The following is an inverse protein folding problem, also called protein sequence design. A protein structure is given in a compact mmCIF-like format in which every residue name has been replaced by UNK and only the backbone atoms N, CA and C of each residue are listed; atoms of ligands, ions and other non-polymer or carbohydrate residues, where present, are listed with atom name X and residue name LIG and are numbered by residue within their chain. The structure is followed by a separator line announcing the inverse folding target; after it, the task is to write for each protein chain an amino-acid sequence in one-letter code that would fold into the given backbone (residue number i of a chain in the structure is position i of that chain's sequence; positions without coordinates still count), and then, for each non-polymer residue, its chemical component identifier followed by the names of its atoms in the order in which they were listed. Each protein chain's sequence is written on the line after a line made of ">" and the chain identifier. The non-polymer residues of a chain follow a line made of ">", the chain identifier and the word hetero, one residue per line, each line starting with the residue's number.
data_IF_021368428296
#
_entry.id   IF_021368428296
#
_cell.length_a   1.000
_cell.length_b   1.000
_cell.length_c   1.000
_cell.angle_alpha   90.00
_cell.angle_beta   90.00
_cell.angle_gamma   90.00
#
_symmetry.space_group_name_H-M   'P 1'
#
loop_
_entity.id
_entity.type
_entity.pdbx_description
1 polymer ?
#
# COMPACT_ATOMS: atom_id res chain seq x y z
N UNK A 1 -17.09 17.67 -15.48
CA UNK A 1 -16.47 18.01 -13.96
C UNK A 1 -17.10 18.80 -13.05
N UNK A 2 -17.62 19.96 -13.09
CA UNK A 2 -18.67 20.65 -11.79
C UNK A 2 -19.95 20.29 -12.01
N UNK A 3 -20.72 19.38 -12.41
CA UNK A 3 -21.63 18.71 -12.02
C UNK A 3 -21.04 17.60 -11.05
N UNK A 4 -20.02 16.51 -11.63
CA UNK A 4 -19.75 15.83 -10.43
C UNK A 4 -19.64 16.57 -9.11
N UNK A 5 -18.40 17.42 -9.36
CA UNK A 5 -18.12 18.37 -7.91
C UNK A 5 -19.21 18.54 -7.01
N UNK A 6 -20.48 19.07 -7.75
CA UNK A 6 -21.66 19.47 -7.38
C UNK A 6 -22.60 18.26 -6.14
N UNK A 7 -22.70 17.74 -7.26
CA UNK A 7 -23.33 15.76 -6.85
C UNK A 7 -22.63 15.37 -5.56
N UNK A 8 -21.75 15.55 -6.10
CA UNK A 8 -20.87 14.87 -4.98
C UNK A 8 -20.60 15.83 -3.60
N UNK A 9 -20.22 17.06 -3.89
CA UNK A 9 -20.27 17.44 -2.46
C UNK A 9 -21.26 17.81 -1.46
N UNK A 10 -22.79 17.99 -2.53
CA UNK A 10 -24.22 17.79 -1.49
C UNK A 10 -24.65 16.60 -0.93
N UNK A 11 -23.35 15.70 -1.32
CA UNK A 11 -23.42 14.13 -0.88
C UNK A 11 -22.75 14.30 0.29
N UNK A 12 -21.52 14.78 0.80
CA UNK A 12 -20.66 14.72 1.71
C UNK A 12 -21.30 15.73 2.81
N UNK A 13 -21.84 17.02 1.86
CA UNK A 13 -22.94 18.11 3.13
C UNK A 13 -23.76 16.96 3.68
N UNK A 14 -24.56 16.25 3.46
CA UNK A 14 -25.58 15.67 3.93
C UNK A 14 -24.95 14.87 4.68
N UNK A 15 -24.20 13.78 4.62
CA UNK A 15 -22.69 12.66 5.42
C UNK A 15 -22.77 13.30 6.74
N UNK A 16 -22.04 14.76 6.18
CA UNK A 16 -21.64 15.23 7.62
C UNK A 16 -22.29 16.07 8.63
N UNK A 17 -23.81 16.98 8.08
CA UNK A 17 -25.07 17.13 8.54
C UNK A 17 -25.31 15.59 9.28
N UNK A 18 -25.34 14.70 8.66
CA UNK A 18 -26.13 13.40 9.41
C UNK A 18 -24.70 12.56 10.48
N UNK A 19 -23.88 12.89 10.48
CA UNK A 19 -22.64 12.37 11.33
C UNK A 19 -22.88 13.83 12.80
N UNK A 20 -22.89 14.61 12.61
CA UNK A 20 -22.74 16.02 13.48
C UNK A 20 -24.15 16.13 14.49
N UNK A 21 -25.76 15.51 13.67
CA UNK A 21 -26.54 15.08 14.22
C UNK A 21 -26.20 13.51 15.34
N UNK A 22 -26.15 12.84 14.86
CA UNK A 22 -26.05 11.63 15.43
C UNK A 22 -25.26 11.84 16.56
N UNK A 23 -24.16 12.44 16.24
CA UNK A 23 -23.34 12.75 17.76
C UNK A 23 -24.13 13.64 18.99
N UNK A 24 -24.73 14.63 18.39
CA UNK A 24 -25.56 15.10 19.21
C UNK A 24 -26.67 14.56 20.14
N UNK A 25 -27.77 13.68 19.02
CA UNK A 25 -28.40 13.02 19.88
C UNK A 25 -27.63 12.01 20.63
N UNK A 26 -26.10 11.13 20.58
CA UNK A 26 -26.00 10.80 21.16
C UNK A 26 -25.73 11.06 22.72
N UNK A 27 -24.86 11.94 22.80
CA UNK A 27 -24.70 12.99 23.78
C UNK A 27 -26.06 13.51 24.82
N UNK A 28 -26.97 13.29 24.29
CA UNK A 28 -28.62 13.52 24.87
C UNK A 28 -28.67 12.64 25.03
N UNK A 29 -28.47 11.40 25.37
CA UNK A 29 -29.17 10.50 25.72
C UNK A 29 -30.00 9.55 24.98
N UNK A 30 -30.45 9.98 23.41
CA UNK A 30 -30.95 9.86 22.42
C UNK A 30 -30.96 8.03 22.88
N UNK A 31 -32.24 7.21 22.25
CA UNK A 31 -32.35 6.19 22.05
C UNK A 31 -31.25 5.51 20.93
N UNK A 32 -30.54 4.10 21.21
CA UNK A 32 -30.01 3.38 20.36
C UNK A 32 -30.77 3.21 18.62
N UNK A 33 -32.39 3.13 18.46
CA UNK A 33 -32.95 3.12 17.25
C UNK A 33 -33.31 4.35 16.67
N UNK A 34 -33.02 5.47 17.64
CA UNK A 34 -32.82 7.25 16.71
C UNK A 34 -31.48 7.07 15.89
N UNK A 35 -30.54 6.53 16.45
CA UNK A 35 -28.85 6.72 16.49
C UNK A 35 -28.39 6.01 15.25
N UNK A 36 -29.63 4.63 15.32
CA UNK A 36 -29.17 3.53 14.18
C UNK A 36 -29.88 3.98 12.97
N UNK A 37 -31.19 4.58 12.71
CA UNK A 37 -31.82 5.68 11.69
C UNK A 37 -31.05 6.07 11.10
N UNK A 38 -30.30 7.24 11.83
CA UNK A 38 -29.16 8.53 11.20
C UNK A 38 -28.05 7.74 10.14
N UNK A 39 -27.79 6.66 11.22
CA UNK A 39 -26.32 5.55 10.97
C UNK A 39 -27.00 5.07 9.62
N UNK A 40 -28.11 4.61 9.44
CA UNK A 40 -28.45 3.82 7.99
C UNK A 40 -28.45 5.12 6.70
N UNK A 41 -29.08 5.93 7.27
CA UNK A 41 -29.59 7.25 6.23
C UNK A 41 -27.93 7.49 6.09
N UNK A 42 -26.97 7.93 6.55
CA UNK A 42 -25.83 8.11 6.16
C UNK A 42 -24.88 7.29 5.52
N UNK A 43 -25.59 5.87 5.85
CA UNK A 43 -24.75 4.54 4.63
C UNK A 43 -25.30 5.04 3.68
N UNK A 44 -26.62 5.52 3.50
CA UNK A 44 -27.11 5.37 1.64
C UNK A 44 -26.64 6.33 1.53
N UNK A 45 -26.39 7.26 2.12
CA UNK A 45 -25.32 8.90 1.51
C UNK A 45 -24.27 8.15 0.55
N UNK A 46 -23.64 7.69 1.59
CA UNK A 46 -22.23 6.86 1.42
C UNK A 46 -22.25 6.08 0.25
N UNK A 47 -23.24 5.77 -0.24
CA UNK A 47 -23.36 4.55 -1.29
C UNK A 47 -23.81 4.97 -2.55
N UNK A 48 -24.58 6.24 -2.27
CA UNK A 48 -25.21 7.38 -3.41
C UNK A 48 -23.79 8.12 -3.63
N UNK A 49 -22.86 8.59 -2.89
CA UNK A 49 -21.68 9.09 -2.86
C UNK A 49 -20.78 8.02 -4.03
N UNK A 50 -21.24 6.58 -3.74
CA UNK A 50 -19.99 5.57 -4.55
C UNK A 50 -20.40 5.40 -5.89
N UNK A 51 -21.94 5.50 -5.97
CA UNK A 51 -22.23 5.26 -7.46
C UNK A 51 -22.19 6.46 -7.97
N UNK A 52 -22.47 7.27 -7.84
CA UNK A 52 -21.94 8.52 -8.32
C UNK A 52 -20.78 8.81 -9.15
N UNK A 53 -19.33 7.61 -8.23
CA UNK A 53 -17.70 7.82 -8.34
C UNK A 53 -18.47 6.91 -9.81
N UNK A 54 -18.59 5.32 -9.97
CA UNK A 54 -18.88 4.61 -10.93
C UNK A 54 -19.44 5.08 -12.10
N UNK A 55 -20.75 5.97 -11.88
CA UNK A 55 -21.53 6.18 -12.65
C UNK A 55 -20.66 7.56 -13.66
N UNK A 56 -20.38 7.99 -12.86
CA UNK A 56 -18.68 9.45 -13.75
C UNK A 56 -17.77 8.58 -14.44
N UNK A 57 -17.43 7.70 -13.66
CA UNK A 57 -15.88 6.81 -14.45
C UNK A 57 -16.81 6.26 -15.56
N UNK A 58 -17.86 5.75 -15.44
CA UNK A 58 -18.25 4.93 -16.93
C UNK A 58 -18.72 5.96 -17.93
N UNK A 59 -19.33 7.07 -17.78
CA UNK A 59 -19.34 7.67 -18.70
C UNK A 59 -18.79 8.79 -19.57
N UNK A 60 -17.66 8.61 -18.51
CA UNK A 60 -16.54 9.58 -19.48
C UNK A 60 -15.46 9.06 -19.97
N UNK A 61 -15.49 10.00 -21.20
CA UNK A 61 -14.96 10.25 -22.54
C UNK A 61 -13.55 10.70 -22.35
N UNK A 62 -13.43 11.43 -21.50
CA UNK A 62 -11.98 12.15 -21.15
C UNK A 62 -11.28 11.94 -19.92
N UNK A 63 -10.17 11.36 -20.27
CA UNK A 63 -8.74 11.11 -19.56
C UNK A 63 -8.63 11.58 -18.13
N UNK A 64 -8.59 13.34 -18.77
CA UNK A 64 -8.06 14.03 -17.67
C UNK A 64 -9.13 13.99 -16.73
N UNK A 65 -10.27 14.10 -16.87
CA UNK A 65 -11.89 14.10 -15.99
C UNK A 65 -11.98 13.04 -14.94
N UNK A 66 -11.74 11.83 -15.95
CA UNK A 66 -11.54 10.40 -15.50
C UNK A 66 -10.75 10.30 -14.28
N UNK A 67 -9.75 11.26 -14.58
CA UNK A 67 -8.53 11.03 -13.42
C UNK A 67 -8.88 12.02 -12.33
N UNK A 68 -9.19 12.86 -12.49
CA UNK A 68 -9.84 13.82 -11.67
C UNK A 68 -10.76 13.49 -10.45
N UNK A 69 -11.87 13.09 -11.32
CA UNK A 69 -13.05 12.03 -10.36
C UNK A 69 -12.59 11.51 -9.44
N UNK A 70 -11.75 10.21 -10.14
CA UNK A 70 -11.05 9.28 -9.50
C UNK A 70 -9.76 10.10 -8.39
N UNK A 71 -9.59 11.10 -8.83
CA UNK A 71 -8.19 11.41 -7.40
C UNK A 71 -9.25 11.94 -6.28
N UNK A 72 -10.28 12.77 -6.58
CA UNK A 72 -10.85 13.65 -6.06
C UNK A 72 -12.04 13.05 -4.77
N UNK A 73 -12.52 11.86 -5.35
CA UNK A 73 -13.28 10.97 -4.47
C UNK A 73 -12.05 10.08 -3.65
N UNK A 74 -11.12 9.57 -3.89
CA UNK A 74 -10.30 9.03 -3.37
C UNK A 74 -9.70 9.94 -2.16
N UNK A 75 -9.08 10.58 -2.47
CA UNK A 75 -8.24 11.74 -1.59
C UNK A 75 -9.67 12.27 -0.25
N UNK A 76 -10.62 12.11 -0.29
CA UNK A 76 -12.40 12.82 0.26
C UNK A 76 -12.09 11.53 1.42
N UNK A 77 -12.30 10.33 0.44
CA UNK A 77 -12.63 9.13 1.55
C UNK A 77 -11.50 8.77 2.30
N UNK A 78 -10.31 8.90 1.94
CA UNK A 78 -8.79 8.95 2.93
C UNK A 78 -9.17 10.07 4.46
N UNK A 79 -10.08 11.27 4.19
CA UNK A 79 -10.38 12.12 4.96
C UNK A 79 -11.44 10.85 6.25
N UNK A 80 -10.76 10.89 7.55
CA UNK A 80 -11.96 10.45 8.35
C UNK A 80 -13.10 10.60 9.03
N UNK A 81 -13.06 12.27 8.83
CA UNK A 81 -14.37 12.68 9.10
C UNK A 81 -15.47 12.67 8.01
N UNK A 82 -15.08 12.00 6.80
CA UNK A 82 -15.91 11.67 5.55
C UNK A 82 -17.07 10.16 5.90
N UNK A 83 -15.99 9.63 6.54
CA UNK A 83 -15.85 7.55 6.58
C UNK A 83 -16.44 6.74 5.14
N UNK A 84 -16.10 7.19 4.44
CA UNK A 84 -16.32 6.94 2.72
C UNK A 84 -15.97 5.40 2.56
N UNK A 85 -16.13 4.39 2.13
CA UNK A 85 -14.93 3.49 1.74
C UNK A 85 -14.30 4.13 0.34
N UNK A 86 -13.32 4.12 0.62
CA UNK A 86 -11.96 3.82 -0.56
C UNK A 86 -11.75 3.41 -1.48
N UNK A 87 -11.24 3.83 -2.63
CA UNK A 87 -10.65 2.51 -3.61
C UNK A 87 -9.98 1.25 -3.27
N UNK A 88 -9.90 0.06 -3.12
CA UNK A 88 -8.78 -0.84 -2.83
C UNK A 88 -7.89 -0.33 -4.46
N UNK A 89 -6.65 -0.72 -4.21
CA UNK A 89 -5.41 -0.84 -4.97
C UNK A 89 -5.73 -1.90 -6.61
N UNK A 90 -6.47 -2.65 -6.43
CA UNK A 90 -6.59 -3.58 -7.54
C UNK A 90 -8.44 -2.85 -8.51
N UNK A 91 -8.98 -2.19 -7.64
CA UNK A 91 -9.97 -1.54 -8.19
C UNK A 91 -9.36 -0.14 -9.24
N UNK A 92 -8.87 0.65 -8.16
CA UNK A 92 -8.20 1.63 -8.84
C UNK A 92 -7.13 0.66 -10.25
N UNK A 93 -6.30 -0.20 -10.22
CA UNK A 93 -5.33 -0.78 -11.52
C UNK A 93 -6.50 -1.02 -12.28
N UNK A 94 -7.30 -1.79 -12.20
CA UNK A 94 -8.69 -2.14 -12.92
C UNK A 94 -8.99 -0.71 -13.77
N UNK A 95 -9.95 0.36 -13.45
CA UNK A 95 -9.84 1.86 -13.73
C UNK A 95 -9.11 1.88 -14.85
N UNK A 96 -7.48 2.05 -14.29
CA UNK A 96 -6.53 2.78 -15.05
C UNK A 96 -6.30 1.70 -16.53
N UNK A 97 -6.26 0.24 -16.09
CA UNK A 97 -6.54 -0.40 -17.16
C UNK A 97 -7.52 -0.70 -18.31
N UNK A 98 -8.51 -0.28 -17.78
CA UNK A 98 -10.03 -0.29 -18.94
C UNK A 98 -9.43 1.47 -19.45
N UNK A 99 -9.44 2.71 -19.16
CA UNK A 99 -8.66 3.83 -19.30
C UNK A 99 -7.74 4.04 -20.11
N UNK A 100 -6.75 3.42 -19.94
CA UNK A 100 -5.58 3.10 -21.09
C UNK A 100 -5.73 2.38 -21.98
N UNK A 101 -6.70 1.40 -21.72
CA UNK A 101 -6.89 0.57 -23.59
C UNK A 101 -8.36 1.51 -24.15
N UNK A 102 -8.84 2.33 -23.48
CA UNK A 102 -9.61 3.40 -24.25
C UNK A 102 -9.01 4.32 -24.81
N UNK A 103 -8.14 4.93 -24.09
CA UNK A 103 -7.21 6.00 -24.98
C UNK A 103 -5.40 5.68 -24.91
N UNK A 104 -5.11 4.76 -26.19
CA UNK A 104 -3.85 4.14 -26.12
C UNK A 104 -2.73 5.12 -26.48
N UNK A 105 -2.60 6.28 -27.21
CA UNK A 105 -1.98 7.50 -27.49
C UNK A 105 -1.08 8.39 -26.54
N UNK A 106 -2.22 7.82 -25.04
CA UNK A 106 -2.18 9.10 -24.37
C UNK A 106 -1.06 8.52 -23.23
N UNK A 107 0.19 8.76 -23.25
CA UNK A 107 1.36 8.95 -22.60
C UNK A 107 1.41 8.57 -21.35
N UNK A 108 1.10 9.79 -20.68
CA UNK A 108 0.79 9.94 -19.17
C UNK A 108 0.02 8.53 -18.71
N UNK A 109 -1.38 8.15 -19.84
CA UNK A 109 -2.32 7.14 -18.94
C UNK A 109 -0.83 5.94 -18.98
N UNK A 110 -0.80 5.26 -20.17
CA UNK A 110 0.56 4.43 -20.17
C UNK A 110 1.63 4.48 -19.31
N UNK A 111 2.32 5.68 -18.68
CA UNK A 111 3.08 6.00 -17.22
C UNK A 111 2.37 5.32 -16.12
N UNK A 112 1.56 5.95 -16.10
CA UNK A 112 1.06 5.53 -14.45
C UNK A 112 0.23 4.10 -14.53
N UNK A 113 -0.41 3.63 -15.66
CA UNK A 113 -0.46 2.08 -15.77
C UNK A 113 0.39 1.55 -15.78
N UNK A 114 2.19 1.56 -16.33
CA UNK A 114 2.80 0.77 -15.65
C UNK A 114 3.45 1.20 -14.30
N UNK A 115 2.94 2.24 -13.91
CA UNK A 115 3.30 2.68 -12.26
C UNK A 115 2.73 1.38 -11.35
N UNK A 116 1.31 1.53 -11.76
CA UNK A 116 0.45 0.32 -11.15
C UNK A 116 0.56 -1.08 -11.94
N UNK A 117 1.49 -1.22 -12.49
CA UNK A 117 1.69 -2.82 -13.03
C UNK A 117 2.42 -3.60 -11.90
N UNK A 118 3.54 -2.58 -10.53
CA UNK A 118 3.91 -3.43 -10.05
C UNK A 118 5.61 -3.75 -10.92
N UNK A 119 6.23 -4.14 -9.84
CA UNK A 119 7.28 -4.86 -10.44
C UNK A 119 7.32 -6.19 -10.67
N UNK A 120 5.78 -6.86 -10.75
CA UNK A 120 5.67 -8.48 -11.04
C UNK A 120 6.42 -8.96 -11.86
N UNK A 121 6.70 -9.85 -12.24
CA UNK A 121 7.32 -10.30 -13.61
C UNK A 121 8.68 -9.62 -13.70
N UNK A 122 9.09 -8.60 -13.53
CA UNK A 122 10.30 -8.26 -13.79
C UNK A 122 11.49 -8.40 -12.90
N UNK A 123 12.41 -9.11 -13.76
CA UNK A 123 14.18 -9.18 -12.81
C UNK A 123 13.90 -8.21 -11.58
N UNK A 124 14.04 -8.64 -10.28
CA UNK A 124 14.86 -8.26 -9.11
C UNK A 124 15.91 -6.98 -9.45
N UNK A 125 15.63 -5.35 -9.33
CA UNK A 125 17.10 -4.89 -9.39
C UNK A 125 17.93 -4.76 -8.43
N UNK A 126 19.17 -5.03 -8.43
CA UNK A 126 19.68 -5.41 -7.86
C UNK A 126 20.11 -4.37 -6.66
N UNK A 127 20.46 -4.73 -5.67
CA UNK A 127 20.84 -4.17 -3.98
C UNK A 127 22.43 -4.84 -4.06
N UNK A 128 23.02 -3.54 -3.96
CA UNK A 128 24.66 -3.64 -3.46
C UNK A 128 24.77 -2.47 -1.79
N UNK A 129 24.24 -2.97 -0.63
CA UNK A 129 24.56 -2.32 0.34
C UNK A 129 25.33 -2.71 1.58
N UNK A 130 25.73 -2.19 2.48
CA UNK A 130 26.64 -2.92 3.88
C UNK A 130 25.30 -2.80 4.94
N UNK A 131 25.73 -3.93 5.28
CA UNK A 131 25.26 -4.69 6.65
C UNK A 131 25.76 -3.87 8.00
N UNK A 132 25.11 -4.31 9.01
CA UNK A 132 25.48 -3.16 10.48
C UNK A 132 27.28 -3.09 10.56
N UNK A 133 27.68 -4.29 9.80
CA UNK A 133 29.61 -4.28 10.19
C UNK A 133 30.16 -3.23 9.07
N UNK A 134 29.40 -2.86 8.05
CA UNK A 134 29.75 -1.90 6.92
C UNK A 134 29.89 -3.32 5.74
N UNK A 135 29.87 -4.30 6.00
CA UNK A 135 29.88 -5.40 4.69
C UNK A 135 29.57 -5.35 3.57
N UNK A 136 29.90 -4.78 2.83
CA UNK A 136 28.61 -5.11 1.42
C UNK A 136 27.95 -6.42 1.37
N UNK A 137 26.74 -6.65 1.12
CA UNK A 137 25.51 -7.47 0.51
C UNK A 137 24.47 -7.48 -0.44
N UNK A 138 25.01 -8.19 -1.44
CA UNK A 138 24.41 -8.41 -2.69
C UNK A 138 23.00 -8.92 -2.47
N UNK A 139 22.26 -8.27 -3.80
CA UNK A 139 20.59 -9.41 -3.55
C UNK A 139 21.54 -10.71 -4.38
N UNK A 140 21.99 -10.53 -6.01
CA UNK A 140 22.33 -11.53 -6.32
C UNK A 140 23.52 -12.54 -5.22
N UNK A 141 23.81 -12.35 -4.25
CA UNK A 141 24.24 -13.52 -2.82
C UNK A 141 23.59 -14.65 -2.85
N UNK A 142 22.21 -14.09 -2.68
CA UNK A 142 21.06 -15.11 -2.59
C UNK A 142 20.57 -15.66 -4.00
N UNK A 143 20.94 -15.96 -4.83
CA UNK A 143 20.25 -16.28 -6.43
C UNK A 143 20.13 -17.95 -5.80
N UNK A 144 19.20 -18.98 -6.19
CA UNK A 144 18.84 -20.15 -6.10
C UNK A 144 17.59 -20.15 -5.06
N UNK A 145 17.53 -18.72 -3.91
CA UNK A 145 16.64 -19.00 -3.12
C UNK A 145 15.19 -18.11 -3.46
N UNK A 146 14.43 -18.53 -2.56
CA UNK A 146 13.27 -17.55 -2.56
C UNK A 146 13.42 -16.22 -1.74
N UNK A 147 13.60 -14.85 -1.84
CA UNK A 147 13.99 -13.95 -0.91
C UNK A 147 13.01 -13.13 -1.27
N UNK A 148 12.26 -12.65 0.36
CA UNK A 148 11.40 -11.82 0.73
C UNK A 148 12.46 -10.64 0.84
N UNK A 149 12.64 -9.23 0.11
CA UNK A 149 13.22 -8.31 0.27
C UNK A 149 12.29 -7.41 0.62
N UNK A 150 12.70 -6.95 2.06
CA UNK A 150 11.90 -6.21 2.83
C UNK A 150 12.07 -4.97 3.48
N UNK A 151 11.85 -3.89 2.96
CA UNK A 151 12.14 -2.06 2.88
C UNK A 151 11.21 -1.96 3.98
N UNK A 152 12.14 -1.47 5.17
CA UNK A 152 11.45 -0.98 6.37
C UNK A 152 12.55 0.11 6.90
N UNK A 153 12.14 0.29 8.45
CA UNK A 153 12.95 1.15 9.30
C UNK A 153 12.64 1.14 10.88
N UNK A 154 13.19 1.65 11.36
CA UNK A 154 12.95 1.53 12.98
C UNK A 154 11.92 2.52 13.80
N UNK A 155 12.61 3.59 12.91
CA UNK A 155 11.14 4.60 13.15
C UNK A 155 9.67 4.15 12.76
N UNK A 156 9.42 3.59 11.49
CA UNK A 156 8.53 3.04 10.34
C UNK A 156 7.49 2.03 11.35
N UNK A 157 6.66 2.64 12.44
CA UNK A 157 5.47 1.68 13.41
C UNK A 157 5.16 1.04 12.43
N UNK A 158 4.13 0.81 11.27
CA UNK A 158 3.49 -0.12 10.97
C UNK A 158 4.32 -1.31 10.51
N UNK A 159 5.66 -0.91 9.95
CA UNK A 159 6.51 -1.74 9.71
C UNK A 159 7.31 -2.58 11.18
N UNK A 160 7.61 -1.93 12.29
CA UNK A 160 7.64 -2.83 13.38
C UNK A 160 6.17 -3.31 14.41
N UNK A 161 4.96 -2.85 13.50
CA UNK A 161 3.69 -3.94 13.89
C UNK A 161 3.81 -5.44 12.54
N UNK A 162 4.67 -5.54 11.58
CA UNK A 162 4.37 -6.01 10.90
C UNK A 162 5.37 -7.24 11.15
N UNK A 163 6.10 -6.83 11.65
CA UNK A 163 7.88 -7.70 12.32
C UNK A 163 7.07 -8.93 12.46
N UNK A 164 6.27 -8.38 13.44
CA UNK A 164 5.96 -10.61 14.29
C UNK A 164 5.39 -11.14 13.22
N UNK A 165 4.64 -10.62 12.11
CA UNK A 165 4.35 -12.05 11.29
C UNK A 165 5.16 -12.00 10.10
N UNK A 166 6.06 -11.03 9.97
CA UNK A 166 7.47 -11.86 8.95
C UNK A 166 8.43 -12.41 9.95
N UNK A 167 8.63 -12.60 11.03
CA UNK A 167 9.44 -13.58 11.88
C UNK A 167 8.83 -14.59 12.08
N UNK A 168 7.23 -14.42 12.12
CA UNK A 168 6.45 -16.33 11.92
C UNK A 168 6.66 -16.65 10.49
N UNK A 169 6.74 -15.67 9.74
CA UNK A 169 6.62 -16.34 8.14
C UNK A 169 7.97 -16.99 7.88
N UNK A 170 8.72 -16.39 8.53
CA UNK A 170 10.85 -16.59 8.62
C UNK A 170 10.81 -18.49 9.01
N UNK A 171 10.36 -18.41 9.89
CA UNK A 171 10.58 -19.37 11.19
C UNK A 171 10.18 -20.61 10.56
N UNK A 172 8.69 -20.82 10.08
CA UNK A 172 7.77 -21.39 9.13
C UNK A 172 8.74 -21.76 7.97
N UNK A 173 9.40 -21.03 7.13
CA UNK A 173 9.75 -21.12 5.79
C UNK A 173 11.14 -21.53 5.40
N UNK A 174 12.10 -20.73 6.68
CA UNK A 174 13.58 -20.40 6.18
C UNK A 174 14.27 -21.99 6.29
N UNK A 175 13.69 -23.03 6.51
CA UNK A 175 14.43 -24.72 6.02
C UNK A 175 13.69 -24.89 5.03
N UNK A 176 12.85 -24.39 4.21
CA UNK A 176 12.46 -24.39 2.40
C UNK A 176 13.47 -23.56 1.60
N UNK A 177 14.49 -23.41 1.36
CA UNK A 177 15.13 -22.27 0.40
C UNK A 177 14.96 -20.76 0.12
N UNK A 178 14.53 -20.71 1.54
CA UNK A 178 14.04 -19.04 1.97
C UNK A 178 14.88 -18.70 2.14
N UNK A 179 14.68 -17.02 2.20
CA UNK A 179 15.79 -16.01 2.91
C UNK A 179 15.21 -15.07 3.16
N UNK A 180 15.48 -14.18 3.90
CA UNK A 180 15.01 -12.44 3.77
C UNK A 180 15.97 -11.69 3.78
N UNK A 181 16.04 -10.52 3.18
CA UNK A 181 16.96 -9.36 3.10
C UNK A 181 16.29 -8.36 3.39
N UNK A 182 16.73 -7.89 4.44
CA UNK A 182 16.11 -6.38 4.85
C UNK A 182 16.79 -5.60 4.83
N UNK A 183 16.26 -4.42 4.42
CA UNK A 183 16.28 -2.86 3.77
C UNK A 183 16.11 -2.29 4.75
N UNK A 184 16.88 -1.20 5.34
CA UNK A 184 16.39 -0.23 6.25
C UNK A 184 16.79 1.17 5.56
N UNK A 185 15.88 1.48 5.43
CA UNK A 185 15.55 3.30 5.19
C UNK A 185 16.01 4.44 6.44
N UNK A 186 16.81 4.01 7.49
CA UNK A 186 17.04 4.67 8.32
C UNK A 186 18.08 5.79 7.77
N UNK A 187 17.94 6.98 8.65
CA UNK A 187 18.17 7.90 8.35
C UNK A 187 19.79 8.07 8.54
N UNK A 188 20.29 9.44 7.98
CA UNK A 188 22.13 9.26 8.52
C UNK A 188 22.06 9.70 9.70
N UNK A 189 23.03 8.79 10.42
CA UNK A 189 23.23 9.02 11.94
C UNK A 189 22.10 7.80 13.09
N UNK A 190 21.06 7.38 12.14
CA UNK A 190 20.00 6.28 12.88
C UNK A 190 20.37 4.89 13.19
N UNK A 191 21.55 4.42 13.02
CA UNK A 191 22.53 3.20 12.84
C UNK A 191 22.11 2.69 13.74
N UNK A 192 22.27 2.93 15.50
CA UNK A 192 22.03 2.64 16.54
C UNK A 192 20.11 2.11 16.68
N UNK A 193 19.70 2.62 16.03
CA UNK A 193 18.04 2.64 16.09
C UNK A 193 17.48 1.46 15.42
N UNK A 194 18.28 1.36 14.12
CA UNK A 194 18.41 0.73 13.49
C UNK A 194 18.22 -1.04 14.08
N UNK A 195 20.29 -0.89 14.19
CA UNK A 195 20.46 -2.06 15.06
C UNK A 195 19.65 -2.25 16.01
N UNK A 196 18.89 -1.51 17.21
CA UNK A 196 18.34 -1.89 18.11
C UNK A 196 17.39 -2.49 17.73
N UNK A 197 16.45 -2.08 16.78
CA UNK A 197 15.60 -2.26 16.53
C UNK A 197 15.18 -3.67 15.67
N UNK A 198 16.62 -4.46 14.75
CA UNK A 198 16.87 -5.34 14.77
C UNK A 198 16.36 -6.49 15.85
N UNK A 199 17.20 -5.75 16.67
CA UNK A 199 17.43 -7.09 18.33
C UNK A 199 16.03 -7.12 18.93
N UNK A 200 15.67 -5.74 19.10
CA UNK A 200 14.14 -5.71 20.10
C UNK A 200 12.96 -6.65 18.73
N UNK A 201 12.89 -6.67 17.72
CA UNK A 201 11.64 -7.48 16.82
C UNK A 201 12.75 -8.54 17.01
N UNK A 202 13.59 -9.11 17.28
CA UNK A 202 13.99 -10.42 16.71
C UNK A 202 14.17 -10.88 15.26
N UNK A 203 14.45 -9.94 14.89
CA UNK A 203 14.93 -10.04 13.10
C UNK A 203 16.20 -11.13 12.36
N UNK A 204 16.36 -11.92 12.73
CA UNK A 204 17.20 -12.41 12.42
C UNK A 204 17.97 -13.05 11.31
N UNK A 205 17.36 -12.42 9.73
CA UNK A 205 18.12 -12.68 8.76
C UNK A 205 19.35 -11.42 8.61
N UNK A 206 19.51 -11.46 7.11
CA UNK A 206 20.45 -10.07 6.76
C UNK A 206 19.62 -8.92 6.57
N UNK A 207 20.21 -7.99 7.21
CA UNK A 207 19.96 -6.77 7.24
C UNK A 207 20.78 -5.91 6.70
N UNK A 208 20.72 -4.79 5.50
CA UNK A 208 21.41 -3.57 5.21
C UNK A 208 20.72 -2.32 4.89
N UNK A 209 21.47 -1.59 5.04
CA UNK A 209 21.15 0.09 4.60
C UNK A 209 22.22 0.69 4.15
N UNK A 210 21.96 1.72 3.48
CA UNK A 210 23.29 3.11 3.07
C UNK A 210 22.88 4.09 4.30
N UNK A 211 21.52 4.17 5.00
CA UNK A 211 21.58 5.04 5.76
C UNK A 211 20.85 6.33 4.94
N UNK A 212 20.47 6.34 3.82
CA UNK A 212 20.22 7.50 3.25
C UNK A 212 18.33 8.18 3.16
N UNK A 213 17.92 7.44 3.90
CA UNK A 213 16.06 7.16 3.85
C UNK A 213 15.78 7.22 2.70
N UNK A 214 14.78 8.57 2.33
CA UNK A 214 14.32 8.84 0.74
C UNK A 214 15.23 9.02 -0.11
N UNK A 215 16.38 9.20 0.20
CA UNK A 215 17.53 9.30 -1.06
C UNK A 215 18.37 8.46 -0.92
N UNK A 216 18.07 7.25 -1.17
CA UNK A 216 18.53 5.58 -1.42
C UNK A 216 18.09 5.69 -2.63
N UNK A 217 19.52 5.09 -3.33
CA UNK A 217 19.16 4.69 -5.18
C UNK A 217 18.07 3.38 -5.00
N UNK A 218 18.06 2.85 -3.54
CA UNK A 218 17.32 1.67 -3.98
C UNK A 218 15.64 2.06 -3.63
N UNK A 219 15.28 3.00 -3.67
CA UNK A 219 13.99 3.72 -3.50
C UNK A 219 13.29 3.91 -4.70
N UNK A 220 13.33 4.73 -5.72
CA UNK A 220 13.53 5.26 -7.52
C UNK A 220 13.25 3.33 -8.03
N UNK A 221 14.51 2.60 -7.46
CA UNK A 221 14.88 1.63 -8.23
C UNK A 221 13.76 0.56 -8.33
N UNK A 222 12.34 0.26 -6.95
CA UNK A 222 11.99 -0.82 -6.25
C UNK A 222 10.68 0.43 -6.44
N UNK A 223 10.69 1.54 -6.91
CA UNK A 223 9.56 2.39 -6.98
C UNK A 223 8.73 2.37 -5.67
N UNK A 224 9.56 2.45 -4.51
CA UNK A 224 9.06 2.64 -3.52
C UNK A 224 8.44 4.24 -3.01
N UNK A 225 7.31 3.99 -2.67
CA UNK A 225 6.28 5.18 -2.21
C UNK A 225 6.19 5.19 -0.39
N UNK A 226 6.19 4.04 -0.08
CA UNK A 226 6.09 4.20 1.40
C UNK A 226 6.70 2.64 1.82
N UNK A 227 6.40 3.13 3.25
CA UNK A 227 7.03 1.75 3.83
C UNK A 227 5.96 1.24 4.80
N UNK A 228 5.28 -0.13 5.48
CA UNK A 228 6.45 -0.95 4.70
C UNK A 228 6.36 -1.67 3.40
N UNK A 229 6.90 -1.72 2.86
CA UNK A 229 7.21 -2.68 1.36
C UNK A 229 8.40 -3.62 0.91
N UNK A 230 7.48 -4.83 0.31
CA UNK A 230 8.46 -5.92 0.17
C UNK A 230 8.00 -6.24 -0.93
N UNK A 231 9.01 -6.78 -1.76
CA UNK A 231 8.91 -8.03 -2.74
C UNK A 231 9.29 -9.34 -2.68
N UNK A 232 8.53 -10.49 -3.22
CA UNK A 232 9.06 -12.02 -3.45
C UNK A 232 9.83 -12.14 -4.46
N UNK A 233 11.29 -11.96 -4.36
CA UNK A 233 11.61 -12.65 -5.41
C UNK A 233 12.20 -14.46 -5.57
N UNK A 234 12.03 -14.69 -6.57
CA UNK A 234 12.21 -16.27 -6.90
C UNK A 234 13.70 -16.76 -6.99
N UNK A 235 13.83 -18.23 -7.01
CA UNK A 235 15.47 -18.45 -7.43
C UNK A 235 16.26 -17.81 -8.60
N UNK A 236 15.44 -17.69 -9.57
CA UNK A 236 16.46 -16.96 -10.95
C UNK A 236 16.48 -15.26 -10.75
N UNK A 237 15.82 -14.97 -10.14
CA UNK A 237 15.78 -13.68 -9.20
C UNK A 237 14.40 -12.57 -10.19
N UNK A 238 13.56 -12.86 -10.55
CA UNK A 238 12.14 -12.25 -10.73
C UNK A 238 11.24 -12.11 -9.85
N UNK A 239 10.74 -10.68 -9.27
CA UNK A 239 9.94 -10.66 -8.51
C UNK A 239 8.34 -11.57 -8.82
N UNK A 240 7.55 -12.08 -7.66
CA UNK A 240 6.89 -12.95 -8.43
C UNK A 240 5.46 -12.70 -6.80
N UNK A 241 6.39 -11.35 -6.77
CA UNK A 241 4.62 -10.98 -5.58
C UNK A 241 5.52 -9.54 -4.55
N UNK A 242 4.39 -8.69 -4.44
CA UNK A 242 5.11 -7.29 -3.81
C UNK A 242 3.93 -7.28 -2.85
N UNK A 243 4.13 -6.15 -1.73
CA UNK A 243 2.97 -5.47 -0.53
C UNK A 243 2.86 -7.01 -0.03
N UNK A 244 3.65 -8.26 0.38
CA UNK A 244 2.90 -8.76 1.12
C UNK A 244 3.04 -9.02 2.68
N UNK A 245 1.54 -9.12 3.15
CA UNK A 245 1.43 -8.79 4.59
C UNK A 245 0.66 -9.85 5.63
N UNK A 246 0.45 -10.02 6.81
CA UNK A 246 0.03 -10.65 7.40
C UNK A 246 -0.19 -12.30 6.65
N UNK A 247 -1.24 -12.92 6.72
CA UNK A 247 -2.06 -14.03 5.97
C UNK A 247 -1.30 -13.89 4.83
N UNK A 248 -1.61 -12.49 3.48
CA UNK A 248 -1.17 -12.71 2.31
C UNK A 248 0.64 -13.31 1.68
N UNK A 249 1.14 -13.07 2.94
CA UNK A 249 2.45 -13.67 3.50
C UNK A 249 2.48 -14.90 3.42
N UNK A 250 2.41 -15.25 4.49
CA UNK A 250 2.21 -16.81 4.53
C UNK A 250 1.64 -17.70 3.61
N UNK A 251 0.49 -17.29 3.21
CA UNK A 251 -0.28 -17.66 1.91
C UNK A 251 0.65 -17.89 0.64
N UNK A 252 0.93 -16.56 0.33
CA UNK A 252 2.11 -16.79 -1.04
C UNK A 252 3.41 -17.78 -0.84
N UNK A 253 4.07 -17.55 0.42
CA UNK A 253 5.36 -18.46 0.72
C UNK A 253 4.81 -19.92 0.54
N UNK A 254 3.29 -20.34 1.25
CA UNK A 254 2.71 -22.11 1.24
C UNK A 254 2.74 -22.27 -0.05
N UNK A 255 1.93 -21.48 -1.01
CA UNK A 255 2.08 -21.60 -2.29
C UNK A 255 3.74 -22.01 -3.36
N UNK A 256 4.48 -21.40 -2.86
CA UNK A 256 5.91 -21.05 -3.64
C UNK A 256 7.22 -22.37 -3.03
N UNK A 257 6.96 -22.38 -1.49
CA UNK A 257 7.35 -23.57 -0.98
C UNK A 257 6.70 -24.42 -0.18
N UNK A 258 7.15 -25.62 -1.10
CA UNK A 258 6.80 -27.00 -0.65
C UNK A 258 7.85 -27.62 -0.10
#
# INVERSE_FOLDING_TARGET
>A
MKDFMFAFNSQLQAIYFKDQLADSLQKAGASDSAIMALQTERSKLANDARALLDSSLRQSDNPALTMFVLGYYQSTANIAGYQLAGLGESEVKKIIDELAAKFPAHTRLAEIKKSLAGLVGSPAPEITLPDPNGTPVKLSSFRGKYVLVDFWASWCKPCRQENPNVVKAFNRFKDKNFAILGVSLDRPGQKDDWTKAIMQDKLTWTHVSDLMYWNSPVVPLYNISGIPYNVLVDPEGKIIGEKLFGEALEEKLAEVLK
#
